data_IF_137696525217
#
_entry.id   IF_137696525217
#
_cell.length_a   1.000
_cell.length_b   1.000
_cell.length_c   1.000
_cell.angle_alpha   90.00
_cell.angle_beta   90.00
_cell.angle_gamma   90.00
#
_symmetry.space_group_name_H-M   'P 1'
#
loop_
_entity.id
_entity.type
_entity.pdbx_description
1 polymer ?
#
# COMPACT_ATOMS: atom_id res chain seq x y z
N UNK A 1 -3.81 -39.35 71.42
CA UNK A 1 -4.45 -38.50 70.46
C UNK A 1 -3.50 -38.21 69.38
N UNK A 2 -4.36 -39.06 68.26
CA UNK A 2 -3.68 -38.57 66.63
C UNK A 2 -4.74 -37.71 65.62
N UNK A 3 -3.88 -36.27 65.47
CA UNK A 3 -4.07 -35.54 65.17
C UNK A 3 -4.31 -35.75 63.73
N UNK A 4 -5.59 -35.28 63.15
CA UNK A 4 -6.55 -35.83 62.08
C UNK A 4 -5.92 -34.62 60.63
N UNK A 5 -4.72 -34.35 59.74
CA UNK A 5 -4.24 -33.60 59.26
C UNK A 5 -5.00 -33.41 58.30
N UNK A 6 -6.12 -32.84 58.08
CA UNK A 6 -6.93 -32.38 56.78
C UNK A 6 -6.62 -31.54 55.88
N UNK A 7 -6.17 -31.62 54.81
CA UNK A 7 -5.20 -31.64 53.49
C UNK A 7 -6.68 -31.14 52.64
N UNK A 8 -6.59 -29.52 52.73
CA UNK A 8 -7.88 -29.02 51.72
C UNK A 8 -6.81 -28.89 50.24
N UNK A 9 -7.47 -29.84 49.37
CA UNK A 9 -7.18 -29.89 48.01
C UNK A 9 -7.93 -28.32 47.27
N UNK A 10 -7.57 -26.89 47.33
CA UNK A 10 -8.04 -26.12 46.40
C UNK A 10 -7.68 -26.47 45.22
N UNK A 11 -9.28 -26.60 44.48
CA UNK A 11 -8.81 -27.27 42.97
C UNK A 11 -9.28 -26.11 42.45
N UNK A 12 -8.03 -25.05 41.42
CA UNK A 12 -8.42 -23.72 41.23
C UNK A 12 -8.99 -24.12 39.86
N UNK A 13 -9.89 -23.73 39.24
CA UNK A 13 -10.16 -23.75 38.23
C UNK A 13 -9.55 -23.32 36.74
N UNK A 14 -8.83 -24.19 36.04
CA UNK A 14 -7.83 -24.06 34.98
C UNK A 14 -9.04 -23.16 33.93
N UNK A 15 -8.81 -21.98 33.55
CA UNK A 15 -9.34 -21.27 32.75
C UNK A 15 -8.47 -21.37 31.24
N UNK A 16 -8.98 -22.40 30.73
CA UNK A 16 -8.74 -22.55 29.37
C UNK A 16 -8.80 -21.42 29.14
N UNK A 17 -8.15 -20.27 28.58
CA UNK A 17 -8.14 -19.69 27.79
C UNK A 17 -8.48 -20.00 26.11
N UNK A 18 -9.65 -19.92 25.48
CA UNK A 18 -9.61 -20.29 24.54
C UNK A 18 -8.52 -19.72 23.81
N UNK A 19 -7.87 -19.93 22.84
CA UNK A 19 -7.15 -19.38 22.29
C UNK A 19 -7.96 -18.89 20.96
N UNK A 20 -8.59 -17.51 20.81
CA UNK A 20 -9.48 -17.60 19.59
C UNK A 20 -8.27 -16.77 18.01
N UNK A 21 -8.85 -18.07 17.26
CA UNK A 21 -8.43 -17.82 16.12
C UNK A 21 -7.87 -16.44 15.76
N UNK A 22 -7.21 -16.44 15.76
CA UNK A 22 -6.36 -15.02 15.81
C UNK A 22 -6.75 -14.96 13.87
N UNK A 23 -7.94 -14.07 13.59
CA UNK A 23 -8.20 -13.48 12.00
C UNK A 23 -6.46 -12.92 11.32
N UNK A 24 -6.39 -12.39 10.48
CA UNK A 24 -5.30 -11.41 9.64
C UNK A 24 -6.22 -10.25 9.07
N UNK A 25 -6.87 -9.26 9.58
CA UNK A 25 -7.86 -8.51 9.35
C UNK A 25 -7.28 -7.19 9.34
N UNK A 26 -7.27 -7.02 8.24
CA UNK A 26 -7.11 -5.04 7.86
C UNK A 26 -8.11 -4.22 8.08
N UNK A 27 -7.63 -3.01 8.08
CA UNK A 27 -8.66 -1.87 7.04
C UNK A 27 -8.60 -0.75 6.18
N UNK A 28 -8.69 -0.93 5.08
CA UNK A 28 -7.98 0.47 4.14
C UNK A 28 -8.97 1.90 4.70
N UNK A 29 -9.41 1.83 5.74
CA UNK A 29 -9.82 3.09 6.52
C UNK A 29 -9.43 3.82 7.01
N UNK A 30 -8.06 2.93 7.23
CA UNK A 30 -6.85 3.73 7.99
C UNK A 30 -5.77 4.84 6.83
N UNK A 31 -5.83 5.78 7.34
CA UNK A 31 -4.70 6.55 6.66
C UNK A 31 -3.11 6.28 6.64
N UNK A 32 -3.02 5.05 7.58
CA UNK A 32 -1.67 4.59 7.36
C UNK A 32 -0.24 5.91 7.88
N UNK A 33 0.63 5.11 7.78
CA UNK A 33 1.95 5.91 8.19
C UNK A 33 2.24 6.92 6.90
N UNK A 34 2.73 8.13 7.69
CA UNK A 34 3.37 8.93 6.73
C UNK A 34 4.75 8.29 5.68
N UNK A 35 5.08 8.90 4.51
CA UNK A 35 5.95 8.07 3.90
C UNK A 35 6.91 8.60 3.88
N UNK A 36 8.19 8.28 4.26
CA UNK A 36 9.35 9.50 4.11
C UNK A 36 9.83 9.91 2.83
N UNK A 37 10.31 11.37 2.44
CA UNK A 37 10.33 11.78 1.02
C UNK A 37 11.91 11.63 0.71
N UNK A 38 11.90 10.28 0.15
CA UNK A 38 12.96 9.44 -0.30
C UNK A 38 12.77 9.45 -1.80
N UNK A 39 11.27 8.89 -2.15
CA UNK A 39 11.04 8.62 -3.42
C UNK A 39 9.75 9.42 -4.45
N UNK A 40 9.51 10.49 -3.34
CA UNK A 40 8.04 11.18 -3.81
C UNK A 40 8.82 12.94 -3.64
N UNK A 41 7.74 13.96 -3.87
CA UNK A 41 7.82 14.93 -3.74
C UNK A 41 6.31 15.25 -3.00
N UNK A 42 5.85 15.72 -2.10
CA UNK A 42 4.63 16.33 -1.44
C UNK A 42 4.51 15.56 -0.24
N UNK A 43 3.33 14.29 -0.63
CA UNK A 43 2.78 14.34 1.04
C UNK A 43 2.22 12.24 0.45
N UNK A 44 2.38 11.71 0.87
CA UNK A 44 2.11 10.26 0.63
C UNK A 44 1.77 9.93 2.12
N UNK A 45 0.88 8.72 1.80
CA UNK A 45 0.53 7.88 3.50
C UNK A 45 0.51 6.41 2.42
N UNK A 46 1.22 5.58 3.55
CA UNK A 46 1.11 3.97 3.29
C UNK A 46 0.12 3.17 4.54
N UNK A 47 -0.65 2.08 3.60
CA UNK A 47 -1.17 1.59 5.31
C UNK A 47 -0.57 -0.23 4.50
N UNK A 48 0.01 -0.78 5.27
CA UNK A 48 0.40 -2.20 4.46
C UNK A 48 -1.06 -2.20 5.33
N UNK A 49 -1.58 -3.52 3.84
CA UNK A 49 -3.18 -3.77 4.46
C UNK A 49 -2.68 -5.74 4.58
N UNK A 50 -1.79 -6.06 3.93
CA UNK A 50 -1.11 -7.50 3.93
C UNK A 50 0.22 -7.42 3.47
N UNK A 51 1.08 -8.07 4.41
CA UNK A 51 2.32 -7.88 4.04
C UNK A 51 3.05 -9.65 3.51
N UNK A 52 3.54 -9.88 2.54
CA UNK A 52 3.72 -10.83 1.97
C UNK A 52 4.74 -11.89 3.28
N UNK A 53 4.43 -12.83 3.14
CA UNK A 53 5.66 -14.10 3.49
C UNK A 53 5.84 -15.31 2.73
N UNK A 54 5.83 -16.29 3.53
CA UNK A 54 6.50 -17.54 2.71
C UNK A 54 4.93 -18.33 1.98
N UNK A 55 3.81 -18.28 2.65
CA UNK A 55 2.62 -18.36 1.89
C UNK A 55 1.66 -17.94 1.34
N UNK A 56 2.01 -16.29 1.55
CA UNK A 56 1.35 -15.12 0.55
C UNK A 56 2.62 -14.53 -0.04
N UNK A 57 2.61 -14.48 -1.29
CA UNK A 57 4.30 -13.55 -1.94
C UNK A 57 3.62 -12.49 -2.55
N UNK A 58 2.59 -11.93 -2.16
CA UNK A 58 1.93 -10.92 -2.38
C UNK A 58 1.83 -9.51 -1.48
N UNK A 59 2.54 -8.16 -1.63
CA UNK A 59 2.23 -7.19 -0.49
C UNK A 59 0.61 -6.57 -1.02
N UNK A 60 0.04 -6.14 -0.28
CA UNK A 60 -1.09 -5.50 -0.83
C UNK A 60 -1.03 -4.24 0.77
N UNK A 61 -1.05 -2.87 -0.17
CA UNK A 61 -0.49 -1.93 0.40
C UNK A 61 -1.74 -1.08 -0.47
N UNK A 62 -2.04 0.00 1.27
CA UNK A 62 -2.91 1.23 0.29
C UNK A 62 -1.98 2.43 0.10
N UNK A 63 -1.99 3.05 -0.68
CA UNK A 63 -1.22 4.73 -1.07
C UNK A 63 -2.51 5.62 -1.08
N UNK A 64 -1.68 6.90 -0.56
CA UNK A 64 -2.75 7.96 -0.26
C UNK A 64 -1.75 8.82 -0.87
N UNK A 65 -2.01 10.19 -1.77
CA UNK A 65 -0.98 10.69 -2.23
C UNK A 65 -2.03 12.44 -2.24
N UNK A 66 -1.43 13.36 -1.65
CA UNK A 66 -2.20 14.23 -1.37
C UNK A 66 -1.63 15.25 -3.18
N UNK A 67 -3.02 16.10 -3.43
CA UNK A 67 -2.59 17.17 -4.78
C UNK A 67 -1.33 17.16 -4.69
N UNK A 68 -1.11 17.14 -5.93
CA UNK A 68 0.52 17.69 -6.39
C UNK A 68 1.69 16.67 -6.25
N UNK A 69 1.59 15.54 -5.36
CA UNK A 69 2.53 14.92 -5.28
C UNK A 69 3.33 13.80 -6.32
N UNK A 70 4.21 13.70 -6.04
CA UNK A 70 5.05 12.81 -7.20
C UNK A 70 5.41 11.87 -6.97
N UNK A 71 5.49 10.67 -7.85
CA UNK A 71 6.25 8.96 -7.05
C UNK A 71 7.62 8.80 -8.09
N UNK A 72 8.72 8.28 -7.74
CA UNK A 72 9.77 8.31 -8.99
C UNK A 72 9.72 7.18 -9.79
N UNK A 73 10.33 6.95 -10.78
CA UNK A 73 10.15 6.17 -11.29
C UNK A 73 10.73 4.68 -11.16
N UNK A 74 9.99 3.44 -11.11
CA UNK A 74 10.27 2.23 -10.14
C UNK A 74 9.62 0.99 -11.15
N UNK A 75 9.99 -0.53 -11.00
CA UNK A 75 9.40 -1.43 -11.53
C UNK A 75 9.64 -2.22 -10.24
N UNK A 76 8.48 -3.47 -10.86
CA UNK A 76 8.88 -4.62 -9.80
C UNK A 76 9.53 -5.84 -11.10
N UNK A 77 10.44 -6.86 -10.26
CA UNK A 77 10.10 -8.31 -10.93
C UNK A 77 8.74 -9.25 -11.09
N UNK A 78 7.63 -8.42 -10.22
CA UNK A 78 6.22 -9.41 -10.49
C UNK A 78 5.23 -8.17 -11.16
N UNK A 79 4.53 -8.49 -11.80
CA UNK A 79 3.24 -7.62 -12.21
C UNK A 79 2.86 -6.94 -10.88
N UNK A 80 1.98 -5.49 -10.96
CA UNK A 80 1.28 -5.05 -9.87
C UNK A 80 0.35 -4.66 -10.84
N UNK A 81 -0.40 -4.78 -9.47
CA UNK A 81 -2.42 -4.14 -10.08
C UNK A 81 -2.24 -3.15 -8.66
N UNK A 82 -2.85 -1.74 -9.59
CA UNK A 82 -3.31 -0.82 -9.07
C UNK A 82 -4.89 -0.58 -8.99
N UNK A 83 -5.99 -0.71 -7.58
CA UNK A 83 -7.18 -0.42 -7.80
C UNK A 83 -7.57 1.11 -7.40
N UNK A 84 -7.70 1.43 -8.04
CA UNK A 84 -8.51 3.41 -7.45
C UNK A 84 -9.63 2.96 -6.73
N UNK A 85 -9.42 3.73 -5.43
CA UNK A 85 -10.25 3.68 -4.35
C UNK A 85 -11.16 4.67 -4.32
N UNK A 86 -10.38 6.34 -4.64
CA UNK A 86 -10.89 7.52 -4.36
C UNK A 86 -9.86 8.51 -5.23
N UNK A 87 -10.25 9.93 -5.57
CA UNK A 87 -9.43 10.57 -6.39
C UNK A 87 -9.39 10.61 -7.58
N UNK A 88 -8.61 11.07 -7.95
CA UNK A 88 -7.78 11.37 -9.21
C UNK A 88 -6.22 11.47 -9.53
N UNK A 89 -5.64 10.70 -10.13
CA UNK A 89 -4.32 10.16 -10.79
C UNK A 89 -3.76 10.49 -11.67
N UNK A 90 -2.30 9.84 -12.18
CA UNK A 90 -1.75 9.84 -13.23
C UNK A 90 -0.91 8.80 -13.23
N UNK A 91 -0.66 8.04 -14.15
CA UNK A 91 -0.22 6.29 -14.60
C UNK A 91 0.82 6.55 -15.92
N UNK A 92 1.71 6.45 -15.52
CA UNK A 92 2.78 6.28 -16.92
C UNK A 92 3.70 4.68 -16.98
N UNK A 93 3.82 4.15 -18.26
CA UNK A 93 4.75 3.02 -18.34
C UNK A 93 5.90 3.98 -18.97
N UNK A 94 7.37 3.74 -19.17
CA UNK A 94 8.64 4.12 -19.89
C UNK A 94 8.00 4.04 -21.29
N UNK A 95 8.25 5.00 -21.98
CA UNK A 95 7.97 5.16 -23.66
C UNK A 95 6.35 5.41 -23.72
N UNK A 96 5.15 5.37 -23.38
CA UNK A 96 4.25 5.96 -23.10
C UNK A 96 3.94 6.83 -22.68
N UNK A 97 2.49 7.39 -23.51
CA UNK A 97 1.66 8.21 -23.30
C UNK A 97 1.50 8.55 -21.74
N UNK A 98 1.36 9.34 -20.67
CA UNK A 98 1.02 9.08 -19.53
C UNK A 98 -0.53 9.44 -19.36
N UNK A 99 -1.50 8.77 -18.53
CA UNK A 99 -2.81 8.62 -18.84
C UNK A 99 -3.24 9.47 -17.08
N UNK A 100 -4.61 9.38 -17.36
CA UNK A 100 -5.29 10.05 -16.06
C UNK A 100 -5.97 8.36 -15.48
N UNK A 101 -5.63 8.51 -13.94
CA UNK A 101 -6.31 7.37 -13.52
C UNK A 101 -7.43 8.32 -12.41
N UNK A 102 -8.95 7.01 -12.12
CA UNK A 102 -9.97 8.03 -10.94
C UNK A 102 -10.19 7.07 -10.57
N UNK A 103 -11.39 6.53 -9.38
CA UNK A 103 -11.96 6.21 -8.74
C UNK A 103 -12.72 4.90 -9.86
N UNK A 104 -12.00 3.76 -9.10
CA UNK A 104 -13.29 2.66 -9.87
C UNK A 104 -12.28 2.12 -11.29
N UNK A 105 -11.59 2.57 -11.43
CA UNK A 105 -10.07 2.02 -12.28
C UNK A 105 -8.99 1.15 -12.25
N UNK A 106 -9.13 0.24 -12.53
CA UNK A 106 -8.08 -0.67 -12.34
C UNK A 106 -7.27 -0.71 -13.42
N UNK A 107 -5.27 -0.81 -12.89
CA UNK A 107 -4.48 -0.98 -13.59
C UNK A 107 -3.46 -1.92 -13.56
N UNK A 108 -2.59 -2.88 -14.41
CA UNK A 108 -2.18 -3.56 -14.29
C UNK A 108 -1.02 -3.47 -14.97
N UNK A 109 0.00 -3.28 -14.63
CA UNK A 109 1.76 -3.21 -15.26
C UNK A 109 2.15 -4.34 -15.06
N UNK A 110 3.26 -4.78 -16.13
CA UNK A 110 3.69 -6.10 -16.37
C UNK A 110 4.52 -6.26 -15.63
N UNK A 111 5.43 -7.51 -15.46
CA UNK A 111 7.10 -7.49 -14.44
C UNK A 111 8.11 -6.89 -15.43
N UNK A 112 8.78 -5.91 -14.59
CA UNK A 112 9.87 -5.36 -15.16
C UNK A 112 9.38 -4.01 -15.79
N UNK A 113 8.07 -4.05 -16.05
CA UNK A 113 7.86 -2.11 -16.89
C UNK A 113 8.04 -1.41 -15.64
N UNK A 114 9.11 -0.49 -16.41
CA UNK A 114 9.46 0.88 -15.74
C UNK A 114 8.34 1.97 -15.43
N UNK A 115 7.91 2.19 -14.71
CA UNK A 115 6.67 2.89 -14.45
C UNK A 115 6.60 3.98 -13.28
N UNK A 116 5.31 4.99 -13.17
CA UNK A 116 5.36 5.68 -12.34
C UNK A 116 3.68 6.31 -11.84
N UNK A 117 3.31 6.28 -10.62
CA UNK A 117 1.86 6.30 -10.44
C UNK A 117 1.97 7.66 -9.39
N UNK A 118 0.83 8.53 -9.40
CA UNK A 118 0.69 9.35 -8.01
C UNK A 118 -1.04 10.29 -8.88
N UNK A 119 -0.12 11.38 -7.35
CA UNK A 119 -1.95 12.24 -7.59
C UNK A 119 -2.06 12.77 -9.10
N UNK A 120 -3.32 13.86 -9.18
CA UNK A 120 -3.30 14.35 -9.81
C UNK A 120 -2.68 16.07 -9.29
N UNK A 121 -2.86 17.10 -10.61
CA UNK A 121 -2.62 18.24 -9.78
C UNK A 121 -3.43 19.15 -8.77
N UNK A 122 -4.55 18.67 -9.15
CA UNK A 122 -5.62 19.11 -8.43
C UNK A 122 -6.24 18.37 -8.07
N UNK A 123 -6.41 16.61 -7.72
CA UNK A 123 -6.85 16.13 -6.41
C UNK A 123 -5.75 15.18 -5.82
N UNK A 124 -6.05 14.80 -4.91
CA UNK A 124 -5.54 13.46 -4.41
C UNK A 124 -5.96 12.41 -4.89
N UNK A 125 -5.47 11.14 -4.67
CA UNK A 125 -5.41 10.03 -5.40
C UNK A 125 -5.38 8.72 -3.62
N UNK A 126 -6.00 7.84 -4.44
CA UNK A 126 -6.19 6.43 -3.17
C UNK A 126 -6.29 5.27 -4.03
N UNK A 127 -5.41 4.26 -3.84
CA UNK A 127 -5.63 3.25 -4.37
C UNK A 127 -4.86 2.38 -3.68
N UNK A 128 -5.13 0.78 -3.71
CA UNK A 128 -4.53 -0.68 -3.31
C UNK A 128 -3.71 -1.00 -4.39
N UNK A 129 -1.97 -1.18 -3.75
CA UNK A 129 -1.29 -1.62 -4.67
C UNK A 129 -0.88 -2.98 -4.21
N UNK A 130 -0.98 -3.96 -5.32
CA UNK A 130 -1.04 -5.68 -5.29
C UNK A 130 0.54 -5.65 -5.72
N UNK A 131 1.34 -6.63 -5.50
CA UNK A 131 2.88 -6.25 -6.30
C UNK A 131 3.53 -7.44 -5.10
N UNK A 132 4.10 -8.20 -5.90
CA UNK A 132 5.28 -9.39 -5.35
C UNK A 132 6.28 -9.27 -3.99
N UNK A 133 6.51 -9.37 -3.32
CA UNK A 133 7.24 -9.40 -1.59
C UNK A 133 8.92 -9.05 -2.29
N UNK A 134 9.09 -9.02 -3.30
CA UNK A 134 10.19 -8.27 -3.50
C UNK A 134 10.44 -7.08 -3.37
N UNK A 135 11.85 -5.89 -3.22
CA UNK A 135 12.15 -4.89 -3.23
C UNK A 135 11.49 -4.12 -4.05
N UNK A 136 10.93 -3.26 -4.31
CA UNK A 136 10.72 -2.30 -5.39
C UNK A 136 12.09 -1.75 -5.91
N UNK A 137 12.15 -1.37 -7.26
CA UNK A 137 13.45 -1.06 -7.93
C UNK A 137 13.72 0.14 -8.47
N UNK A 138 14.07 1.45 -7.68
CA UNK A 138 14.00 2.75 -7.83
C UNK A 138 14.63 2.85 -9.10
N UNK A 139 14.37 3.53 -10.00
CA UNK A 139 15.08 3.57 -11.45
C UNK A 139 15.67 4.96 -11.28
N UNK A 140 14.78 5.82 -11.47
CA UNK A 140 14.90 7.53 -11.73
C UNK A 140 13.65 8.38 -11.15
N UNK A 141 14.80 9.47 -10.26
CA UNK A 141 13.93 10.25 -10.21
C UNK A 141 12.64 11.21 -11.13
N UNK A 142 11.62 11.60 -10.32
CA UNK A 142 10.49 12.55 -11.41
C UNK A 142 10.75 14.08 -10.93
N UNK A 143 11.41 14.92 -11.83
CA UNK A 143 11.54 16.17 -11.33
C UNK A 143 9.79 16.95 -11.53
N UNK A 144 10.58 17.83 -10.85
CA UNK A 144 8.82 18.80 -10.87
C UNK A 144 8.27 19.05 -12.11
N UNK A 145 9.09 19.68 -12.92
CA UNK A 145 9.62 19.98 -14.53
C UNK A 145 8.52 18.91 -15.16
N UNK A 146 9.42 17.46 -14.79
CA UNK A 146 8.39 16.97 -15.99
C UNK A 146 7.28 16.28 -15.57
N UNK A 147 6.38 16.37 -14.08
CA UNK A 147 5.23 16.41 -13.68
C UNK A 147 4.20 17.33 -13.93
N UNK A 148 4.97 18.52 -13.91
CA UNK A 148 4.34 19.41 -14.38
C UNK A 148 3.81 20.07 -16.08
N UNK A 149 4.76 19.34 -16.73
CA UNK A 149 4.83 18.58 -18.47
C UNK A 149 3.38 17.54 -17.97
N UNK A 150 3.48 17.36 -17.71
CA UNK A 150 2.37 15.79 -18.01
C UNK A 150 1.19 16.60 -17.35
N UNK A 151 1.09 17.07 -16.49
CA UNK A 151 0.18 17.41 -15.56
C UNK A 151 -0.84 18.78 -16.48
N UNK A 152 -0.15 19.37 -17.71
CA UNK A 152 -0.51 20.13 -18.35
C UNK A 152 -0.92 19.45 -19.37
N UNK A 153 -1.00 18.36 -19.89
CA UNK A 153 -1.12 17.44 -21.10
C UNK A 153 -2.36 16.88 -20.99
N UNK A 154 -2.22 16.42 -19.62
CA UNK A 154 -4.03 15.80 -19.35
C UNK A 154 -4.75 17.10 -18.64
N UNK A 155 -4.51 17.80 -18.39
CA UNK A 155 -5.45 18.78 -17.83
C UNK A 155 -7.00 19.12 -18.21
N UNK A 156 -7.85 18.15 -17.94
CA UNK A 156 -9.26 18.89 -18.67
C UNK A 156 -9.55 17.15 -19.37
N UNK A 157 -8.72 16.23 -19.10
CA UNK A 157 -9.45 14.62 -19.82
C UNK A 157 -10.10 13.94 -18.57
#
# INVERSE_FOLDING_TARGET
>A
MKKLLLILIVLLPSTTMAQDAQYNISSYLSEGVKAPNTHHIGEAWLNALIEADDDFDQNITQATFSANSTLDWHKHSTPQVLVVLDGVGYYQERDKDAVVIKKGDVVMCEKDTEHWHTSSADNSVSYIAIYGKEPTIWTEKITREYYDSVASKLKGK
#
